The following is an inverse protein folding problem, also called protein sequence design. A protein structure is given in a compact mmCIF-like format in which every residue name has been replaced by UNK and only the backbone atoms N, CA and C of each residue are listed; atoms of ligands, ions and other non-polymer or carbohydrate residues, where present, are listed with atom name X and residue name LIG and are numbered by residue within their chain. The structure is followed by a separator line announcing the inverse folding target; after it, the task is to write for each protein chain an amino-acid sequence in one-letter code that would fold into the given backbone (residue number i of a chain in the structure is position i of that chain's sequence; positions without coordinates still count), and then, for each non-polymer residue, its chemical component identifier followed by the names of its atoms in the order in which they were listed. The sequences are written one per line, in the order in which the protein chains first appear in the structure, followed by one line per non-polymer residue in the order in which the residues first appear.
data_IF_083038868131
#
_entry.id   IF_083038868131
#
_cell.length_a   1.000
_cell.length_b   1.000
_cell.length_c   1.000
_cell.angle_alpha   90.00
_cell.angle_beta   90.00
_cell.angle_gamma   90.00
#
_symmetry.space_group_name_H-M   'P 1'
#
loop_
_entity.id
_entity.type
_entity.pdbx_description
1 polymer ?
#
# COMPACT_ATOMS: atom_id res chain seq x y z
N UNK A 1 -5.79 -11.75 -27.49
CA UNK A 1 -4.67 -11.75 -27.06
C UNK A 1 -4.68 -11.16 -25.87
N UNK A 2 -4.50 -12.64 -25.18
CA UNK A 2 -4.36 -12.39 -23.43
C UNK A 2 -2.91 -11.89 -23.08
N UNK A 3 -2.97 -10.51 -22.67
CA UNK A 3 -1.04 -10.54 -22.00
C UNK A 3 -1.28 -10.87 -20.78
N UNK A 4 -1.01 -12.31 -20.43
CA UNK A 4 -0.97 -12.46 -19.35
C UNK A 4 -0.01 -11.60 -18.53
N UNK A 5 0.05 -10.47 -17.69
CA UNK A 5 0.99 -10.26 -17.18
C UNK A 5 1.78 -10.99 -15.66
N UNK A 6 2.80 -11.94 -16.40
CA UNK A 6 3.36 -12.75 -15.32
C UNK A 6 3.81 -11.35 -14.55
N UNK A 7 3.70 -11.09 -13.58
CA UNK A 7 4.95 -10.12 -12.88
C UNK A 7 5.98 -10.83 -12.15
N UNK A 8 6.91 -10.62 -12.96
CA UNK A 8 8.45 -11.16 -12.55
C UNK A 8 8.54 -10.87 -11.01
N UNK A 9 7.94 -10.95 -9.95
CA UNK A 9 8.11 -10.57 -8.34
C UNK A 9 9.64 -11.03 -8.20
N UNK A 10 10.70 -10.30 -9.17
CA UNK A 10 12.31 -10.38 -8.63
C UNK A 10 11.87 -10.53 -7.22
N UNK A 11 12.29 -11.29 -6.34
CA UNK A 11 12.33 -11.48 -4.85
C UNK A 11 13.28 -10.58 -3.84
N UNK A 12 12.54 -9.62 -3.60
CA UNK A 12 13.26 -8.33 -3.38
C UNK A 12 12.54 -8.40 -1.72
N UNK A 13 14.04 -8.45 -1.03
CA UNK A 13 13.86 -8.57 0.49
C UNK A 13 13.70 -7.14 1.26
N UNK A 14 12.24 -7.03 1.13
CA UNK A 14 12.20 -5.90 1.98
C UNK A 14 13.13 -5.82 4.03
N UNK A 15 12.89 -4.48 4.20
CA UNK A 15 13.41 -4.47 5.72
C UNK A 15 12.57 -5.08 6.51
N UNK A 16 12.43 -5.44 7.45
CA UNK A 16 12.04 -6.16 8.84
C UNK A 16 10.85 -5.26 9.23
N UNK A 17 11.38 -4.20 9.30
CA UNK A 17 10.68 -2.72 9.72
C UNK A 17 9.09 -2.44 8.85
N UNK A 18 9.23 -3.05 7.44
CA UNK A 18 8.01 -3.05 6.46
C UNK A 18 7.11 -4.22 7.58
N UNK A 19 7.09 -5.39 7.89
CA UNK A 19 6.72 -6.18 8.76
C UNK A 19 5.74 -5.40 9.92
N UNK A 20 6.45 -4.82 10.46
CA UNK A 20 5.79 -4.04 11.81
C UNK A 20 4.78 -2.74 11.32
N UNK A 21 3.75 -2.70 10.44
CA UNK A 21 3.10 -1.49 10.50
C UNK A 21 2.04 -1.39 11.28
N UNK A 22 2.31 -0.23 12.22
CA UNK A 22 1.29 0.80 13.08
C UNK A 22 0.19 1.12 12.44
N UNK A 23 -1.22 1.06 12.71
CA UNK A 23 -2.39 1.31 12.03
C UNK A 23 -3.87 1.21 12.53
N UNK A 24 -4.80 1.95 12.47
CA UNK A 24 -6.19 1.76 13.00
C UNK A 24 -6.77 0.54 12.58
N UNK A 25 -7.67 0.24 13.42
CA UNK A 25 -9.13 -0.68 12.57
C UNK A 25 -8.50 -1.98 12.40
N UNK A 26 -8.89 -3.33 13.00
CA UNK A 26 -9.66 -4.56 12.82
C UNK A 26 -8.68 -5.40 11.24
N UNK A 27 -8.43 -4.60 10.15
CA UNK A 27 -7.87 -5.37 8.99
C UNK A 27 -7.17 -4.39 8.84
N UNK A 28 -5.70 -5.14 8.02
CA UNK A 28 -4.49 -4.52 7.17
C UNK A 28 -5.05 -4.07 5.68
N UNK A 29 -5.53 -4.61 5.16
CA UNK A 29 -5.71 -4.61 3.92
C UNK A 29 -7.61 -3.88 3.87
N UNK A 30 -8.55 -3.66 4.70
CA UNK A 30 -9.56 -2.52 4.65
C UNK A 30 -9.51 -1.72 5.47
N UNK A 31 -8.70 -1.44 6.11
CA UNK A 31 -8.88 -0.57 7.13
C UNK A 31 -7.56 0.07 7.15
N UNK A 32 -6.21 -0.36 7.13
CA UNK A 32 -5.02 0.33 7.30
C UNK A 32 -4.64 0.79 5.86
N UNK A 33 -4.29 -0.04 4.85
CA UNK A 33 -4.57 0.15 3.12
C UNK A 33 -4.86 1.84 2.28
N UNK A 34 -6.86 1.47 2.97
CA UNK A 34 -7.75 2.61 2.85
C UNK A 34 -7.13 3.87 3.80
N UNK A 35 -7.00 3.75 4.86
CA UNK A 35 -6.43 4.84 5.21
C UNK A 35 -5.06 5.66 4.77
N UNK A 36 -3.94 4.56 4.52
CA UNK A 36 -2.64 5.10 3.81
C UNK A 36 -2.62 5.68 2.49
N UNK A 37 -3.60 4.96 1.91
CA UNK A 37 -4.23 5.72 -0.01
C UNK A 37 -4.61 7.26 0.53
N UNK A 38 -5.73 7.20 1.77
CA UNK A 38 -6.25 8.40 2.09
C UNK A 38 -5.47 9.16 2.15
N UNK A 39 -4.36 8.91 3.31
CA UNK A 39 -3.45 10.04 3.62
C UNK A 39 -2.77 10.53 2.90
N UNK A 40 -2.14 9.83 1.74
CA UNK A 40 -0.80 10.22 0.63
C UNK A 40 -1.48 11.14 0.11
N UNK A 41 -3.24 10.78 -0.84
CA UNK A 41 -3.54 11.70 -1.81
C UNK A 41 -3.92 12.85 -1.17
N UNK A 42 -4.01 12.91 0.95
CA UNK A 42 -4.72 14.51 0.93
C UNK A 42 -3.32 15.02 0.91
N UNK A 43 -2.11 14.82 1.98
CA UNK A 43 -0.69 15.05 1.42
C UNK A 43 -0.98 15.32 0.10
N UNK A 44 -0.58 15.24 -1.08
CA UNK A 44 -0.58 15.31 -2.37
C UNK A 44 -1.53 16.61 -2.92
N UNK A 45 -2.66 16.92 -2.27
CA UNK A 45 -3.73 17.91 -2.73
C UNK A 45 -4.37 18.19 -1.49
N UNK A 46 -3.44 18.88 -0.79
CA UNK A 46 -3.73 19.55 0.57
C UNK A 46 -4.55 21.05 0.71
N UNK A 47 -4.80 21.42 -0.88
CA UNK A 47 -5.57 22.44 -1.12
C UNK A 47 -7.28 21.89 -2.05
N UNK A 48 -6.78 20.59 -1.95
CA UNK A 48 -8.18 20.33 -2.28
C UNK A 48 -9.59 20.64 -1.53
N UNK A 49 -11.19 21.04 -2.51
CA UNK A 49 -12.06 21.13 -1.82
C UNK A 49 -13.01 20.05 -1.21
N UNK A 50 -12.59 19.31 -2.21
CA UNK A 50 -13.49 18.06 -1.48
C UNK A 50 -13.30 16.44 -2.59
N UNK A 51 -13.20 15.69 -1.30
CA UNK A 51 -13.30 14.30 -2.22
C UNK A 51 -14.17 13.46 -2.13
N UNK A 52 -14.25 12.49 -3.25
CA UNK A 52 -15.23 11.55 -3.35
C UNK A 52 -14.30 10.09 -3.36
N UNK A 53 -14.74 9.21 -3.21
CA UNK A 53 -14.25 7.83 -2.98
C UNK A 53 -14.95 6.33 -3.68
N UNK A 54 -15.00 5.53 -4.35
CA UNK A 54 -15.23 4.58 -4.89
C UNK A 54 -14.79 3.51 -4.30
N UNK A 55 -15.19 2.43 -3.75
CA UNK A 55 -14.70 1.32 -3.38
C UNK A 55 -15.09 -0.17 -3.98
N UNK A 56 -14.58 -0.68 -4.13
CA UNK A 56 -14.64 -1.86 -5.06
C UNK A 56 -14.43 -3.36 -4.80
N UNK A 57 -15.18 -3.88 -5.32
CA UNK A 57 -14.81 -5.84 -4.94
C UNK A 57 -14.91 -6.11 -3.63
N UNK A 58 -14.13 -6.09 -2.98
CA UNK A 58 -13.52 -7.06 -1.34
C UNK A 58 -13.94 -5.70 -0.38
N UNK A 59 -13.27 -4.38 -0.69
CA UNK A 59 -13.72 -3.16 0.01
C UNK A 59 -15.44 -2.69 -0.35
N UNK A 60 -15.85 -3.09 -0.83
CA UNK A 60 -16.90 -2.71 -1.26
C UNK A 60 -18.38 -3.66 -0.14
N UNK A 61 -18.06 -5.01 -0.60
CA UNK A 61 -18.67 -5.66 -0.14
C UNK A 61 -18.74 -5.90 1.50
N UNK A 62 -17.58 -5.87 2.20
CA UNK A 62 -17.19 -6.10 3.83
C UNK A 62 -16.43 -5.04 3.96
N UNK A 63 -16.47 -3.81 3.32
CA UNK A 63 -15.70 -2.49 3.81
C UNK A 63 -16.22 -1.73 5.21
N UNK A 64 -18.05 -1.47 5.12
CA UNK A 64 -18.12 -1.01 6.30
C UNK A 64 -18.38 -1.93 7.88
N UNK A 65 -18.10 -3.40 7.37
CA UNK A 65 -18.01 -4.05 8.51
C UNK A 65 -16.70 -4.24 8.90
N UNK A 66 -15.57 -3.34 7.96
CA UNK A 66 -14.28 -3.47 8.51
C UNK A 66 -13.95 -1.52 8.80
N UNK A 67 -15.17 -1.12 8.66
CA UNK A 67 -15.29 0.78 8.99
C UNK A 67 -14.26 1.65 8.10
N UNK A 68 -13.99 0.73 6.61
CA UNK A 68 -13.19 1.73 5.84
C UNK A 68 -13.84 2.67 5.31
N UNK A 69 -15.10 2.82 4.88
CA UNK A 69 -15.44 3.94 4.49
C UNK A 69 -15.49 5.45 5.89
N UNK A 70 -15.37 4.94 7.64
CA UNK A 70 -15.41 5.83 8.55
C UNK A 70 -13.75 5.77 8.43
N UNK A 71 -12.91 5.23 8.00
CA UNK A 71 -11.52 5.87 8.39
C UNK A 71 -11.31 6.47 7.01
N UNK A 72 -11.51 6.35 5.81
CA UNK A 72 -11.51 7.49 4.95
C UNK A 72 -11.88 8.72 5.26
N UNK A 73 -13.04 9.03 5.56
CA UNK A 73 -13.79 9.91 6.08
C UNK A 73 -12.94 10.85 7.38
N UNK A 74 -12.37 10.00 8.31
CA UNK A 74 -11.50 10.66 9.07
C UNK A 74 -10.53 11.46 8.51
N UNK A 75 -10.03 10.18 7.61
CA UNK A 75 -8.72 10.74 7.34
C UNK A 75 -9.18 12.23 6.17
N UNK A 76 -10.09 12.07 5.05
CA UNK A 76 -10.21 13.10 4.00
C UNK A 76 -10.61 14.20 4.49
N UNK A 77 -11.59 14.04 5.55
CA UNK A 77 -12.83 14.73 5.81
C UNK A 77 -14.12 14.30 6.15
N UNK A 78 -15.00 14.58 7.18
CA UNK A 78 -16.43 14.06 7.35
C UNK A 78 -17.23 14.46 5.85
N UNK A 79 -16.90 15.63 5.13
CA UNK A 79 -17.58 15.56 4.23
C UNK A 79 -17.43 15.27 2.89
N UNK A 80 -16.70 13.66 2.73
CA UNK A 80 -15.71 13.00 1.60
C UNK A 80 -17.25 11.97 1.30
N UNK A 81 -17.47 11.55 0.32
CA UNK A 81 -18.33 10.76 -0.04
C UNK A 81 -17.35 9.54 -0.84
N UNK A 82 -18.17 8.16 -0.07
CA UNK A 82 -17.88 7.45 -0.37
C UNK A 82 -18.85 6.71 -0.17
N UNK A 83 -18.69 5.94 -1.87
CA UNK A 83 -19.52 5.15 -2.53
C UNK A 83 -18.79 3.29 -2.53
N UNK A 84 -20.20 2.53 -2.31
CA UNK A 84 -19.69 1.20 -2.64
C UNK A 84 -20.39 1.07 -4.21
N UNK A 85 -19.10 0.40 -5.04
CA UNK A 85 -19.32 0.09 -6.07
C UNK A 85 -19.54 -1.74 -5.91
N UNK A 86 -20.64 -2.56 -6.61
CA UNK A 86 -20.67 -4.20 -7.23
C UNK A 86 -19.18 -4.52 -7.97
N UNK A 87 -19.35 -3.82 -8.80
CA UNK A 87 -17.96 -3.87 -9.89
C UNK A 87 -16.36 -3.96 -9.14
N UNK A 88 -15.83 -4.82 -9.60
CA UNK A 88 -14.39 -5.23 -9.40
C UNK A 88 -13.38 -4.30 -10.26
N UNK A 89 -12.84 -3.40 -9.48
CA UNK A 89 -11.28 -2.87 -10.72
C UNK A 89 -10.31 -4.68 -11.01
N UNK A 90 -9.86 -4.48 -12.19
CA UNK A 90 -8.66 -5.31 -13.15
C UNK A 90 -7.79 -6.06 -12.13
N UNK A 91 -7.32 -5.32 -11.61
CA UNK A 91 -6.16 -5.09 -10.94
C UNK A 91 -6.01 -6.36 -9.87
N UNK A 92 -6.87 -5.70 -8.78
CA UNK A 92 -6.79 -6.11 -7.26
C UNK A 92 -8.09 -6.02 -6.92
N UNK A 93 -8.79 -7.55 -5.82
CA UNK A 93 -10.21 -6.92 -5.33
C UNK A 93 -10.40 -6.15 -4.49
N UNK A 94 -9.22 -5.40 -3.86
CA UNK A 94 -9.36 -4.36 -2.89
C UNK A 94 -9.02 -3.08 -3.55
N UNK A 95 -9.92 -2.90 -4.86
CA UNK A 95 -9.82 -1.30 -5.26
C UNK A 95 -10.55 -0.30 -4.67
N UNK A 96 -9.90 1.07 -5.34
CA UNK A 96 -10.48 2.46 -4.41
C UNK A 96 -9.84 3.15 -6.06
N UNK A 97 -11.05 4.26 -6.02
CA UNK A 97 -10.93 5.38 -6.83
C UNK A 97 -10.75 5.97 -5.95
N UNK A 98 -10.65 7.09 -6.50
CA UNK A 98 -10.34 8.96 -5.52
C UNK A 98 -10.52 9.78 -6.50
N UNK A 99 -11.86 10.80 -6.10
CA UNK A 99 -11.66 11.48 -7.32
C UNK A 99 -11.46 13.47 -6.33
N UNK A 100 -10.28 13.61 -6.84
CA UNK A 100 -9.77 15.04 -6.11
C UNK A 100 -10.75 16.11 -6.64
N UNK A 101 -11.16 17.11 -6.21
CA UNK A 101 -11.88 18.35 -6.93
C UNK A 101 -11.50 19.26 -6.10
N UNK A 102 -11.45 20.42 -7.24
CA UNK A 102 -10.59 21.83 -7.11
C UNK A 102 -12.05 22.90 -7.31
N UNK A 103 -13.40 22.99 -6.27
CA UNK A 103 -14.46 23.69 -6.53
C UNK A 103 -15.22 22.78 -7.22
N UNK A 104 -15.99 23.15 -8.30
CA UNK A 104 -16.94 21.70 -9.22
C UNK A 104 -16.00 21.18 -10.16
N UNK A 105 -14.89 21.72 -9.94
CA UNK A 105 -13.69 20.52 -11.22
C UNK A 105 -13.37 19.51 -10.59
N UNK A 106 -13.17 18.37 -11.47
CA UNK A 106 -12.26 17.19 -10.65
C UNK A 106 -10.95 17.58 -11.76
N UNK A 107 -9.99 18.33 -10.58
CA UNK A 107 -8.66 18.07 -10.55
C UNK A 107 -8.10 16.86 -10.62
N UNK A 108 -8.24 15.25 -10.34
CA UNK A 108 -7.28 14.14 -10.68
C UNK A 108 -8.19 13.08 -10.26
N UNK A 109 -7.77 11.99 -10.88
CA UNK A 109 -8.68 11.11 -10.72
C UNK A 109 -7.92 9.47 -10.28
N UNK A 110 -7.55 8.81 -9.19
CA UNK A 110 -6.59 8.39 -8.41
C UNK A 110 -7.39 6.50 -8.30
N UNK A 111 -6.27 5.76 -9.11
CA UNK A 111 -7.01 4.58 -8.65
C UNK A 111 -5.81 4.20 -7.38
N UNK A 112 -6.52 3.35 -7.02
CA UNK A 112 -4.79 2.59 -5.84
C UNK A 112 -5.78 1.32 -5.51
N UNK A 113 -4.86 0.72 -5.19
CA UNK A 113 -5.51 -1.04 -4.48
C UNK A 113 -4.50 -1.23 -3.31
N UNK A 114 -5.32 -2.00 -2.36
CA UNK A 114 -4.95 -2.25 -1.15
C UNK A 114 -4.67 -3.89 -1.27
N UNK A 115 -3.33 -4.15 -1.15
CA UNK A 115 -2.52 -5.46 -1.61
C UNK A 115 -2.34 -6.25 -0.57
N UNK A 116 -2.68 -6.13 0.59
CA UNK A 116 -2.28 -6.69 1.68
C UNK A 116 -1.11 -6.07 2.65
N UNK A 117 -1.19 -6.35 4.08
CA UNK A 117 -0.17 -5.75 5.17
C UNK A 117 -0.20 -4.21 5.26
N UNK A 118 -1.12 -3.49 4.68
CA UNK A 118 -1.60 -2.17 4.66
C UNK A 118 -0.46 -1.44 3.67
N UNK A 119 0.00 -2.04 2.79
CA UNK A 119 0.36 -1.56 1.42
C UNK A 119 -0.66 -1.42 0.36
N UNK A 120 -0.46 -0.48 0.03
CA UNK A 120 -0.71 0.06 -1.25
C UNK A 120 -0.27 0.60 -2.67
N UNK A 121 -0.81 0.10 -3.58
CA UNK A 121 -0.10 0.15 -4.80
C UNK A 121 -0.93 1.37 -5.64
N UNK A 122 -0.63 2.65 -6.50
CA UNK A 122 -1.31 3.02 -7.46
C UNK A 122 -1.21 2.85 -8.95
N UNK A 123 -2.31 2.99 -9.32
CA UNK A 123 -2.38 2.92 -10.92
C UNK A 123 -1.22 3.42 -11.57
N UNK A 124 -0.67 3.12 -12.63
CA UNK A 124 0.34 4.50 -13.49
C UNK A 124 1.57 5.33 -12.30
N UNK A 125 1.80 5.08 -11.19
CA UNK A 125 2.54 5.20 -10.84
C UNK A 125 4.15 3.96 -11.20
N UNK A 126 5.23 4.45 -11.29
CA UNK A 126 6.02 3.55 -11.08
C UNK A 126 6.11 3.40 -9.57
N UNK A 127 5.58 2.02 -9.17
CA UNK A 127 5.69 1.42 -8.01
C UNK A 127 7.02 2.17 -7.75
N UNK A 128 6.70 2.98 -6.21
CA UNK A 128 7.76 2.85 -5.41
C UNK A 128 8.19 1.69 -4.83
N UNK A 129 9.33 1.24 -5.90
CA UNK A 129 10.34 0.00 -5.18
C UNK A 129 11.06 0.27 -3.93
N UNK A 130 10.24 -0.59 -3.13
CA UNK A 130 10.72 -0.62 -1.22
C UNK A 130 12.18 -0.84 -1.69
N UNK A 131 12.82 0.28 -0.96
CA UNK A 131 14.06 0.09 -1.05
C UNK A 131 14.61 -1.31 -0.87
N UNK A 132 14.97 -2.38 -1.60
CA UNK A 132 16.12 -2.93 -1.60
C UNK A 132 17.03 -3.28 -0.41
N UNK A 133 16.87 -3.38 0.82
CA UNK A 133 17.88 -3.53 1.76
C UNK A 133 19.08 -4.39 1.83
N UNK A 134 18.25 -5.46 1.48
CA UNK A 134 19.39 -6.71 1.48
C UNK A 134 19.79 -7.14 0.21
N UNK A 135 21.25 -7.35 -0.16
CA UNK A 135 21.85 -7.30 -1.60
C UNK A 135 21.29 -9.03 -2.10
N UNK A 136 21.25 -9.85 -0.87
CA UNK A 136 21.06 -11.44 -1.62
C UNK A 136 19.61 -11.42 -1.99
N UNK A 137 19.44 -12.12 -2.87
CA UNK A 137 18.03 -12.16 -3.66
C UNK A 137 17.06 -13.73 -2.59
N UNK A 138 18.21 -14.74 -1.88
CA UNK A 138 17.53 -15.62 -1.62
C UNK A 138 17.69 -16.35 -0.48
N UNK A 139 17.58 -17.36 0.90
CA UNK A 139 18.00 -17.95 1.68
C UNK A 139 19.50 -18.66 1.59
N UNK A 140 19.29 -19.00 0.16
CA UNK A 140 20.62 -20.14 -0.17
C UNK A 140 21.55 -19.17 -0.01
N UNK A 141 22.11 -17.59 -1.30
CA UNK A 141 22.67 -16.76 -1.10
C UNK A 141 23.06 -16.46 -0.07
N UNK A 142 22.30 -16.21 0.79
CA UNK A 142 22.28 -15.21 2.56
C UNK A 142 23.68 -16.75 3.41
N UNK A 143 22.74 -17.75 3.24
CA UNK A 143 23.66 -19.00 3.75
C UNK A 143 24.92 -18.87 3.36
N UNK A 144 25.24 -18.80 2.14
CA UNK A 144 26.79 -19.06 1.44
C UNK A 144 27.53 -17.63 2.15
N UNK A 145 26.82 -16.64 1.76
CA UNK A 145 27.34 -14.87 2.13
C UNK A 145 27.81 -15.38 3.72
N UNK A 146 26.93 -15.63 4.72
CA UNK A 146 27.23 -16.07 6.10
C UNK A 146 28.68 -17.11 6.54
N UNK A 147 28.31 -17.93 6.05
CA UNK A 147 29.53 -18.78 6.01
C UNK A 147 30.32 -18.03 5.35
N UNK A 148 31.00 -17.62 4.22
CA UNK A 148 32.35 -17.57 3.32
C UNK A 148 32.56 -16.23 4.53
N UNK A 149 31.94 -15.15 5.57
CA UNK A 149 32.45 -14.74 6.33
C UNK A 149 32.13 -14.76 8.09
N UNK A 150 32.07 -16.16 8.15
CA UNK A 150 31.79 -16.33 9.53
C UNK A 150 31.21 -15.42 10.49
N UNK A 151 30.44 -15.33 9.89
CA UNK A 151 29.12 -14.29 10.53
C UNK A 151 28.24 -15.16 11.15
N UNK A 152 26.99 -14.75 12.23
CA UNK A 152 25.82 -15.16 12.32
C UNK A 152 24.63 -14.89 11.29
N UNK A 153 23.75 -15.08 11.19
CA UNK A 153 22.24 -15.11 10.60
C UNK A 153 22.26 -13.51 11.42
N UNK A 154 21.85 -13.17 12.28
CA UNK A 154 21.71 -12.32 12.95
C UNK A 154 22.37 -11.14 12.97
N UNK A 155 23.87 -11.45 12.95
CA UNK A 155 24.79 -10.21 12.59
C UNK A 155 24.61 -9.66 10.76
N UNK A 156 24.26 -11.07 10.61
CA UNK A 156 23.74 -10.53 9.19
C UNK A 156 22.35 -9.23 8.82
N UNK A 157 21.95 -9.75 9.60
CA UNK A 157 20.25 -9.06 9.53
C UNK A 157 20.40 -7.48 10.04
N UNK A 158 21.29 -7.62 11.47
CA UNK A 158 21.45 -6.94 11.86
C UNK A 158 22.53 -5.19 10.76
N UNK A 159 23.33 -5.86 10.48
CA UNK A 159 24.57 -5.29 9.38
C UNK A 159 23.25 -4.59 8.22
N UNK A 160 22.50 -5.04 7.74
CA UNK A 160 21.28 -3.83 6.80
C UNK A 160 20.42 -3.33 7.13
N UNK A 161 19.74 -3.82 8.85
CA UNK A 161 19.02 -2.91 9.24
C UNK A 161 19.01 -1.84 10.10
N UNK A 162 20.26 -1.74 10.68
CA UNK A 162 20.95 -0.97 11.46
C UNK A 162 20.86 0.82 10.96
N UNK A 163 21.42 0.47 9.65
CA UNK A 163 21.41 1.92 9.25
C UNK A 163 20.12 2.16 9.03
N UNK A 164 18.92 1.91 8.86
CA UNK A 164 17.57 1.83 8.51
C UNK A 164 16.91 2.31 9.72
N UNK A 165 17.41 1.64 11.24
CA UNK A 165 16.36 1.92 12.24
C UNK A 165 17.29 2.96 12.89
N UNK A 166 18.41 3.64 12.27
CA UNK A 166 19.05 5.34 12.91
C UNK A 166 18.26 6.55 12.29
N UNK A 167 17.55 6.07 11.28
CA UNK A 167 16.42 7.11 10.73
C UNK A 167 15.51 6.92 10.96
#
# INVERSE_FOLDING_TARGET
LRIIYVKNIGEIMESLRELFKIGFGPSSSHTMGPQRAASKIKEQYPNASRFEVELYGSLALTGKGHLTDYIIKQTLGKQTIVRFKSDRLPYHPNGMKFYVYQDEKILDTITAYSIGGGTVEYEGSKLQQTKQIYPHKNLKEIIQYIEDNGISFYDYVLNYEDEHFKA
#
